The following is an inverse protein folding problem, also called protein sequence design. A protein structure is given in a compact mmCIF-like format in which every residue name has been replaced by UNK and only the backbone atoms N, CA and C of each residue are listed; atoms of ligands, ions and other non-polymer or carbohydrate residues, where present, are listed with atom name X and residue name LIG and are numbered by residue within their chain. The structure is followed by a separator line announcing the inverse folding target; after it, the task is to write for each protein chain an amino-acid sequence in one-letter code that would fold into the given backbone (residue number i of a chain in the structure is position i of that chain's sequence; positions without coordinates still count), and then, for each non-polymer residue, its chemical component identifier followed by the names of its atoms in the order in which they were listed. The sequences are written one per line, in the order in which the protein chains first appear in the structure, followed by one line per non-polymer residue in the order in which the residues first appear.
data_IF_595945410990
#
_entry.id   IF_595945410990
#
_cell.length_a   1.000
_cell.length_b   1.000
_cell.length_c   1.000
_cell.angle_alpha   90.00
_cell.angle_beta   90.00
_cell.angle_gamma   90.00
#
_symmetry.space_group_name_H-M   'P 1'
#
loop_
_entity.id
_entity.type
_entity.pdbx_description
1 polymer ?
#
# COMPACT_ATOMS: atom_id res chain seq x y z
N UNK A 1 14.50 9.72 4.13
CA UNK A 1 13.55 10.34 4.00
C UNK A 1 12.06 9.36 3.14
N UNK A 2 10.43 9.32 3.72
CA UNK A 2 9.16 8.90 3.34
C UNK A 2 9.59 6.97 3.52
N UNK A 3 8.57 6.22 2.89
CA UNK A 3 7.76 4.86 3.33
C UNK A 3 9.37 3.70 3.25
N UNK A 4 9.08 2.79 3.70
CA UNK A 4 9.72 1.84 3.69
C UNK A 4 8.81 1.01 2.73
N UNK A 5 9.29 -0.32 1.67
CA UNK A 5 8.58 -1.27 0.86
C UNK A 5 7.20 -1.98 1.43
N UNK A 6 6.59 -1.93 0.24
CA UNK A 6 5.62 -2.54 0.60
C UNK A 6 5.88 -4.15 0.94
N UNK A 7 4.99 -4.58 2.51
CA UNK A 7 5.30 -5.81 2.95
C UNK A 7 4.11 -7.02 2.32
N UNK A 8 4.49 -7.63 1.41
CA UNK A 8 3.65 -8.66 1.22
C UNK A 8 3.66 -9.83 2.09
N UNK A 9 2.14 -9.71 2.55
CA UNK A 9 1.81 -10.71 3.79
C UNK A 9 0.76 -11.56 3.11
N UNK A 10 1.07 -13.22 2.80
CA UNK A 10 -0.11 -14.06 3.14
C UNK A 10 -0.15 -13.83 4.76
N UNK A 11 -1.42 -13.90 5.49
CA UNK A 11 -1.93 -13.97 7.03
C UNK A 11 -0.72 -15.00 7.19
N UNK A 12 0.26 -14.44 8.52
CA UNK A 12 1.04 -15.46 9.15
C UNK A 12 0.52 -16.31 10.30
N UNK A 13 0.66 -17.45 10.87
CA UNK A 13 -0.19 -17.86 12.02
C UNK A 13 0.87 -16.94 13.08
N UNK A 14 0.17 -16.55 14.03
CA UNK A 14 0.41 -15.95 15.24
C UNK A 14 1.50 -16.48 15.91
N UNK A 15 1.90 -17.52 15.38
CA UNK A 15 3.29 -18.01 15.84
C UNK A 15 4.73 -18.01 15.17
N UNK A 16 4.03 -17.81 13.72
CA UNK A 16 5.37 -17.66 12.83
C UNK A 16 5.15 -15.69 12.69
N UNK A 17 4.18 -15.28 13.17
CA UNK A 17 4.44 -13.72 12.83
C UNK A 17 5.33 -13.08 13.55
N UNK A 18 5.33 -13.99 14.88
CA UNK A 18 5.98 -13.72 16.48
C UNK A 18 7.84 -14.02 16.12
N UNK A 19 7.90 -15.19 15.54
CA UNK A 19 9.46 -15.43 14.85
C UNK A 19 9.96 -14.57 14.08
N UNK A 20 9.06 -14.39 13.03
CA UNK A 20 9.62 -13.33 12.16
C UNK A 20 9.95 -11.88 12.54
N UNK A 21 9.00 -11.31 13.73
CA UNK A 21 9.39 -9.64 14.08
C UNK A 21 10.59 -9.89 14.80
N UNK A 22 10.70 -11.58 15.75
CA UNK A 22 11.97 -11.10 16.76
C UNK A 22 13.22 -11.37 15.67
N UNK A 23 13.13 -11.69 14.33
CA UNK A 23 14.07 -11.76 13.17
C UNK A 23 14.36 -9.95 12.68
N UNK A 24 13.01 -9.40 12.25
CA UNK A 24 13.48 -7.97 12.39
C UNK A 24 14.10 -7.40 13.18
N UNK A 25 13.82 -6.96 14.52
CA UNK A 25 14.08 -6.54 15.57
C UNK A 25 15.90 -6.84 15.76
N UNK A 26 16.01 -7.74 14.88
CA UNK A 26 17.74 -8.19 15.24
C UNK A 26 18.38 -7.02 13.76
N UNK A 27 17.78 -6.38 13.26
CA UNK A 27 18.04 -5.23 12.69
C UNK A 27 19.03 -5.69 11.38
N UNK A 28 18.65 -7.35 10.57
CA UNK A 28 19.77 -7.77 9.90
C UNK A 28 20.40 -8.83 10.22
N UNK A 29 21.02 -8.71 11.73
CA UNK A 29 21.59 -9.66 12.35
C UNK A 29 21.12 -10.67 12.19
N UNK A 30 21.89 -12.00 12.18
CA UNK A 30 21.65 -13.62 11.91
C UNK A 30 21.77 -14.18 13.07
N UNK A 31 20.81 -14.56 13.59
CA UNK A 31 20.58 -15.01 14.73
C UNK A 31 20.13 -16.95 14.71
N UNK A 32 20.37 -18.15 15.70
CA UNK A 32 20.03 -19.22 15.65
C UNK A 32 19.02 -19.43 15.63
N UNK A 33 18.03 -20.36 15.22
CA UNK A 33 16.70 -21.22 16.05
C UNK A 33 16.74 -21.11 17.83
N UNK A 34 18.27 -21.39 18.22
CA UNK A 34 17.88 -21.46 19.95
C UNK A 34 17.99 -19.90 20.39
N UNK A 35 18.32 -19.02 19.92
CA UNK A 35 18.35 -17.59 20.76
C UNK A 35 16.88 -17.26 20.06
N UNK A 36 16.36 -17.21 18.93
CA UNK A 36 15.14 -17.00 18.84
C UNK A 36 13.74 -17.88 19.90
N UNK A 37 14.42 -19.01 19.67
CA UNK A 37 13.36 -20.02 20.91
C UNK A 37 13.31 -19.32 22.30
N UNK A 38 14.68 -19.08 22.66
CA UNK A 38 15.08 -18.51 24.11
C UNK A 38 13.76 -17.10 24.50
N UNK A 39 14.35 -16.15 23.49
CA UNK A 39 13.61 -14.80 23.25
C UNK A 39 11.98 -15.17 23.29
N UNK A 40 11.49 -15.95 22.84
CA UNK A 40 9.98 -16.02 22.60
C UNK A 40 9.40 -16.72 23.32
N UNK A 41 10.12 -17.66 24.44
CA UNK A 41 9.58 -18.61 25.61
C UNK A 41 9.11 -19.79 24.70
N UNK A 42 9.73 -19.82 23.35
CA UNK A 42 9.14 -21.84 22.63
C UNK A 42 10.47 -22.31 22.64
N UNK A 43 9.90 -23.70 22.16
CA UNK A 43 10.42 -25.17 21.94
C UNK A 43 11.37 -24.56 20.87
N UNK A 44 12.70 -24.94 21.00
CA UNK A 44 13.28 -24.90 19.95
C UNK A 44 13.05 -25.57 18.27
N UNK A 45 12.46 -26.44 18.70
CA UNK A 45 12.37 -27.85 17.71
C UNK A 45 10.89 -26.53 16.81
N UNK A 46 10.24 -26.71 17.58
CA UNK A 46 8.85 -25.66 16.95
C UNK A 46 9.01 -24.23 16.24
N UNK A 47 10.30 -23.31 17.22
CA UNK A 47 10.80 -22.31 16.33
C UNK A 47 11.47 -22.51 15.05
N UNK A 48 11.98 -23.95 14.87
CA UNK A 48 12.87 -24.67 13.66
C UNK A 48 11.53 -24.87 12.65
N UNK A 49 10.52 -25.40 13.06
CA UNK A 49 9.63 -25.20 11.77
C UNK A 49 8.57 -24.63 11.37
N UNK A 50 8.66 -22.92 12.46
CA UNK A 50 8.28 -21.58 11.64
C UNK A 50 9.37 -21.37 10.93
N UNK A 51 10.68 -21.12 11.29
CA UNK A 51 11.65 -20.22 10.46
C UNK A 51 12.16 -21.69 9.08
N UNK A 52 11.47 -22.65 9.02
CA UNK A 52 11.37 -23.38 7.83
C UNK A 52 10.75 -22.90 7.02
N UNK A 53 9.27 -22.51 7.22
CA UNK A 53 8.13 -22.29 6.83
C UNK A 53 8.28 -20.99 6.20
N UNK A 54 9.02 -19.80 7.06
CA UNK A 54 9.56 -18.19 6.74
C UNK A 54 10.52 -18.26 5.76
N UNK A 55 11.48 -19.04 5.29
CA UNK A 55 12.16 -19.67 4.55
C UNK A 55 11.78 -20.38 3.44
N UNK A 56 11.04 -20.94 3.32
CA UNK A 56 10.16 -21.64 2.46
C UNK A 56 9.00 -20.53 1.35
N UNK A 57 9.11 -19.37 2.42
CA UNK A 57 7.85 -18.65 2.11
C UNK A 57 8.91 -17.18 1.82
N UNK A 58 9.95 -17.24 1.91
CA UNK A 58 11.24 -15.86 1.75
C UNK A 58 11.04 -15.18 2.36
N UNK A 59 10.40 -15.69 3.84
CA UNK A 59 10.36 -14.27 4.86
C UNK A 59 12.05 -13.83 5.59
N UNK A 60 12.53 -15.29 5.59
CA UNK A 60 13.93 -15.34 6.03
C UNK A 60 14.99 -16.07 5.38
N UNK A 61 16.15 -15.49 5.10
CA UNK A 61 17.42 -16.86 4.93
C UNK A 61 17.80 -17.62 5.87
N UNK A 62 18.04 -18.72 5.50
CA UNK A 62 19.33 -19.60 6.02
C UNK A 62 20.40 -19.59 5.47
N UNK A 63 21.40 -19.39 6.33
CA UNK A 63 22.90 -19.56 5.84
C UNK A 63 23.84 -20.27 6.81
N UNK A 64 24.16 -20.99 6.41
CA UNK A 64 25.29 -21.65 7.32
C UNK A 64 26.58 -21.04 8.00
N UNK A 65 27.14 -21.00 9.05
CA UNK A 65 27.88 -20.16 9.84
C UNK A 65 29.58 -21.00 9.43
N UNK A 66 30.03 -19.94 9.67
CA UNK A 66 31.45 -20.35 8.83
C UNK A 66 31.89 -21.68 9.59
N UNK A 67 32.94 -22.46 9.16
CA UNK A 67 33.45 -23.78 10.20
C UNK A 67 34.44 -23.52 10.79
N UNK A 68 34.28 -23.07 12.55
CA UNK A 68 35.09 -23.42 13.39
C UNK A 68 35.31 -24.46 14.17
N UNK A 69 36.48 -25.16 14.01
CA UNK A 69 36.73 -26.30 14.42
C UNK A 69 35.59 -27.37 14.42
N UNK A 70 35.96 -28.28 15.28
CA UNK A 70 35.10 -29.78 15.34
C UNK A 70 33.80 -29.89 15.82
N UNK A 71 33.00 -29.61 14.72
CA UNK A 71 31.53 -29.82 15.08
C UNK A 71 30.82 -29.47 13.68
N UNK A 72 29.34 -29.85 13.76
CA UNK A 72 28.53 -29.30 12.44
C UNK A 72 28.27 -28.04 12.75
N UNK A 73 28.48 -26.83 11.43
CA UNK A 73 28.18 -25.65 11.56
C UNK A 73 26.83 -25.52 12.05
N UNK A 74 26.04 -24.21 12.22
CA UNK A 74 25.03 -24.05 12.46
C UNK A 74 24.34 -23.41 11.92
N UNK A 75 22.94 -23.43 11.42
CA UNK A 75 22.45 -22.51 10.53
C UNK A 75 22.03 -21.58 11.07
N UNK A 76 21.97 -20.35 10.70
CA UNK A 76 21.96 -18.88 11.14
C UNK A 76 20.42 -18.53 10.11
N UNK A 77 19.92 -17.43 10.80
CA UNK A 77 18.55 -17.37 10.26
C UNK A 77 18.43 -15.78 10.14
N UNK A 78 18.02 -15.07 8.99
CA UNK A 78 17.91 -13.28 9.16
C UNK A 78 16.66 -13.22 8.33
N UNK A 79 15.95 -12.10 8.91
CA UNK A 79 15.05 -11.83 8.13
C UNK A 79 15.14 -11.05 6.90
N UNK A 80 14.68 -11.42 5.89
CA UNK A 80 14.50 -11.22 4.38
C UNK A 80 14.67 -9.62 4.20
N UNK A 81 15.21 -8.48 3.68
CA UNK A 81 14.95 -7.39 3.89
C UNK A 81 14.03 -7.26 2.60
N UNK A 82 12.62 -6.88 2.98
CA UNK A 82 11.37 -6.28 2.23
C UNK A 82 10.41 -7.92 2.23
N UNK A 83 10.34 -8.95 3.18
CA UNK A 83 9.23 -9.94 2.70
C UNK A 83 9.39 -11.46 1.58
N UNK A 84 8.46 -11.51 2.12
CA UNK A 84 8.23 -13.35 1.24
C UNK A 84 7.92 -13.25 -0.02
N UNK A 85 7.65 -11.91 -0.90
CA UNK A 85 8.35 -12.21 -2.42
C UNK A 85 9.14 -11.14 -2.61
N UNK A 86 10.02 -10.49 -2.08
CA UNK A 86 11.10 -9.45 -1.98
C UNK A 86 11.83 -9.94 -3.66
N UNK A 87 12.10 -10.90 -3.93
CA UNK A 87 12.45 -11.28 -5.52
C UNK A 87 11.60 -10.78 -6.86
N UNK A 88 10.23 -10.85 -6.58
CA UNK A 88 9.63 -11.12 -7.62
C UNK A 88 8.77 -9.70 -7.62
N UNK A 89 8.89 -8.88 -6.20
CA UNK A 89 8.86 -7.44 -6.28
C UNK A 89 9.86 -6.39 -6.62
N UNK A 90 10.78 -6.80 -6.60
CA UNK A 90 11.85 -6.23 -7.30
C UNK A 90 11.49 -6.28 -8.67
N UNK A 91 11.61 -7.64 -9.14
CA UNK A 91 10.70 -7.37 -10.63
C UNK A 91 9.79 -7.01 -11.01
N UNK A 92 9.05 -6.71 -10.36
CA UNK A 92 7.24 -5.71 -10.44
C UNK A 92 8.11 -4.18 -10.65
N UNK A 93 8.90 -4.30 -9.35
CA UNK A 93 9.17 -2.54 -9.60
C UNK A 93 10.13 -2.40 -10.71
N UNK A 94 11.02 -3.31 -11.64
CA UNK A 94 11.53 -2.84 -12.62
C UNK A 94 10.98 -2.76 -13.42
N UNK A 95 9.53 -3.53 -13.66
CA UNK A 95 8.66 -3.37 -15.08
C UNK A 95 8.07 -1.68 -14.26
N UNK A 96 7.65 -1.46 -13.35
CA UNK A 96 6.85 -0.13 -13.00
C UNK A 96 7.84 0.85 -13.61
N UNK A 97 9.18 0.63 -13.74
CA UNK A 97 9.90 1.83 -14.06
C UNK A 97 9.99 1.75 -15.08
N UNK A 98 10.31 0.75 -15.78
CA UNK A 98 10.13 0.84 -17.59
C UNK A 98 8.68 1.15 -18.08
N UNK A 99 7.88 0.80 -17.66
CA UNK A 99 6.37 1.32 -17.71
C UNK A 99 6.05 3.39 -17.44
N UNK A 100 6.91 3.36 -16.97
CA UNK A 100 7.06 5.27 -16.38
C UNK A 100 7.52 5.68 -17.14
N UNK A 101 8.60 5.08 -17.50
CA UNK A 101 9.60 5.66 -18.69
C UNK A 101 9.06 5.96 -20.06
N UNK A 102 8.09 4.83 -20.13
CA UNK A 102 7.17 4.46 -21.41
C UNK A 102 6.30 5.75 -21.42
N UNK A 103 5.46 5.83 -20.11
CA UNK A 103 4.37 7.14 -20.41
C UNK A 103 5.14 8.52 -20.43
N UNK A 104 6.85 8.99 -19.84
CA UNK A 104 6.86 9.80 -19.85
C UNK A 104 7.27 10.38 -21.07
N UNK A 105 7.79 9.41 -21.66
CA UNK A 105 7.95 9.49 -23.25
C UNK A 105 7.24 9.58 -23.99
N UNK A 106 5.75 9.27 -24.25
CA UNK A 106 4.50 8.92 -25.01
C UNK A 106 3.54 9.60 -24.76
N UNK A 107 3.52 10.41 -23.61
CA UNK A 107 2.43 11.33 -23.30
C UNK A 107 2.43 12.53 -23.11
N UNK A 108 2.11 13.88 -23.33
CA UNK A 108 1.99 15.04 -23.20
C UNK A 108 1.89 15.60 -21.82
N UNK A 109 0.88 15.35 -20.76
CA UNK A 109 0.50 15.16 -19.89
C UNK A 109 0.60 13.77 -18.87
N UNK A 110 2.05 13.76 -18.54
CA UNK A 110 2.39 12.02 -17.75
C UNK A 110 1.36 11.92 -16.54
N UNK A 111 1.52 13.26 -15.55
CA UNK A 111 0.79 13.44 -14.35
C UNK A 111 -1.17 13.18 -14.54
N UNK A 112 -1.70 13.64 -15.44
CA UNK A 112 -2.83 13.63 -15.20
C UNK A 112 -3.37 11.73 -16.09
N UNK A 113 -2.49 11.99 -17.05
CA UNK A 113 -2.66 10.73 -17.51
C UNK A 113 -2.60 9.14 -16.19
N UNK A 114 -1.31 9.49 -15.25
CA UNK A 114 -1.40 8.70 -14.09
C UNK A 114 -2.20 9.05 -13.22
N UNK A 115 -3.09 10.29 -13.04
CA UNK A 115 -4.10 10.47 -12.52
C UNK A 115 -5.02 9.31 -12.72
N UNK A 116 -5.76 9.76 -13.82
CA UNK A 116 -6.74 8.97 -14.88
C UNK A 116 -6.63 7.39 -14.30
N UNK A 117 -5.21 6.98 -14.39
CA UNK A 117 -5.13 5.43 -14.68
C UNK A 117 -5.18 4.70 -13.20
N UNK A 118 -4.89 6.15 -12.00
CA UNK A 118 -5.23 5.71 -10.57
C UNK A 118 -6.83 5.32 -10.38
N UNK A 119 -7.81 6.24 -11.12
CA UNK A 119 -9.33 6.44 -10.81
C UNK A 119 -9.45 5.41 -11.76
N UNK A 120 -9.32 5.12 -12.68
CA UNK A 120 -9.76 3.33 -13.22
C UNK A 120 -9.72 2.38 -12.42
N UNK A 121 -8.87 2.20 -11.88
CA UNK A 121 -8.04 1.65 -10.71
C UNK A 121 -8.81 1.07 -9.46
N UNK A 122 -8.84 3.02 -8.82
CA UNK A 122 -9.82 2.69 -8.22
C UNK A 122 -11.25 2.10 -8.01
N UNK A 123 -11.89 2.27 -8.85
CA UNK A 123 -13.22 1.69 -9.32
C UNK A 123 -13.16 0.54 -9.48
N UNK A 124 -12.23 -0.30 -9.88
CA UNK A 124 -12.09 -1.90 -9.72
C UNK A 124 -11.84 -2.07 -8.13
N UNK A 125 -11.09 -1.42 -7.46
CA UNK A 125 -11.03 -2.27 -6.06
C UNK A 125 -12.51 -1.63 -5.26
N UNK A 126 -13.08 -0.93 -5.70
CA UNK A 126 -14.26 -0.02 -5.16
C UNK A 126 -15.61 -1.39 -5.27
N UNK A 127 -15.64 -1.86 -6.63
CA UNK A 127 -16.16 -2.92 -7.09
C UNK A 127 -16.35 -4.39 -5.98
N UNK A 128 -15.16 -4.52 -5.05
CA UNK A 128 -14.71 -5.59 -4.33
C UNK A 128 -14.96 -4.90 -2.77
N UNK A 129 -15.37 -3.93 -2.46
CA UNK A 129 -15.63 -2.97 -1.37
C UNK A 129 -16.37 -3.53 -0.37
N UNK A 130 -16.77 -3.81 0.86
CA UNK A 130 -17.55 -4.24 1.42
C UNK A 130 -18.82 -3.00 1.58
N UNK A 131 -20.18 -3.28 1.86
CA UNK A 131 -20.67 -2.32 1.74
C UNK A 131 -21.27 -1.52 3.22
N UNK A 132 -20.88 -2.41 4.31
CA UNK A 132 -21.05 -2.02 5.48
C UNK A 132 -19.83 -0.84 6.22
N UNK A 133 -19.22 -0.96 6.08
CA UNK A 133 -18.11 0.32 5.90
C UNK A 133 -18.03 1.82 5.50
N UNK A 134 -17.21 2.60 6.28
CA UNK A 134 -17.36 4.20 5.90
C UNK A 134 -16.57 4.43 4.96
N UNK A 135 -16.45 5.29 4.39
CA UNK A 135 -15.94 5.73 3.15
C UNK A 135 -14.12 5.69 3.51
N UNK A 136 -13.90 6.37 5.06
CA UNK A 136 -12.28 5.96 5.16
C UNK A 136 -12.12 4.85 5.58
N UNK A 137 -12.79 3.75 6.16
CA UNK A 137 -12.57 2.89 6.51
C UNK A 137 -12.36 1.71 5.33
N UNK A 138 -12.92 1.80 4.18
CA UNK A 138 -12.83 1.39 2.54
C UNK A 138 -11.53 1.94 2.21
N UNK A 139 -11.04 3.48 2.09
CA UNK A 139 -10.23 3.85 1.48
C UNK A 139 -8.51 2.61 2.59
N UNK A 140 -9.01 2.84 3.76
CA UNK A 140 -7.49 2.28 4.67
C UNK A 140 -7.42 0.57 3.96
N UNK A 141 -8.78 0.07 3.93
CA UNK A 141 -8.91 -1.56 3.94
C UNK A 141 -8.17 -1.50 2.30
N UNK A 142 -8.58 -1.31 1.51
CA UNK A 142 -7.90 -1.15 -0.25
C UNK A 142 -6.20 -0.40 0.13
N UNK A 143 -6.15 0.37 0.59
CA UNK A 143 -4.65 0.63 0.75
C UNK A 143 -3.87 0.15 1.39
N UNK A 144 -4.37 -0.87 1.91
CA UNK A 144 -3.90 -1.67 2.90
C UNK A 144 -3.26 -2.97 2.20
N UNK A 145 -4.44 -3.52 1.36
CA UNK A 145 -4.48 -4.68 0.80
C UNK A 145 -3.54 -4.47 -0.48
N UNK A 146 -3.62 -3.18 -1.01
CA UNK A 146 -2.76 -2.83 -1.92
C UNK A 146 -1.14 -2.64 -1.32
N UNK A 147 -0.63 -2.49 -0.46
CA UNK A 147 0.58 -2.57 0.51
C UNK A 147 0.79 -0.87 0.84
N UNK A 148 0.17 -0.46 1.14
CA UNK A 148 0.30 0.83 1.50
C UNK A 148 0.49 1.36 3.27
N UNK A 149 -0.24 0.12 3.94
CA UNK A 149 -0.05 0.25 5.18
C UNK A 149 -0.17 2.06 5.75
N UNK A 150 -1.78 2.06 6.03
CA UNK A 150 -2.14 3.68 5.77
C UNK A 150 -2.26 3.69 7.61
N UNK A 151 -1.36 4.90 8.13
CA UNK A 151 -1.68 5.09 9.56
C UNK A 151 -2.45 6.93 9.50
N UNK A 152 -3.91 6.62 10.29
CA UNK A 152 -4.74 7.89 10.14
C UNK A 152 -3.90 8.77 11.14
N UNK A 153 -4.49 9.83 10.81
CA UNK A 153 -3.98 11.40 11.37
C UNK A 153 -4.79 12.27 11.72
N UNK A 154 -5.77 12.16 10.88
CA UNK A 154 -7.25 12.98 11.19
C UNK A 154 -8.67 12.86 10.14
N UNK A 155 -9.81 13.33 10.02
CA UNK A 155 -10.45 13.22 8.67
C UNK A 155 -9.74 13.47 7.40
N UNK A 156 -9.87 12.47 6.45
CA UNK A 156 -9.18 12.34 5.71
C UNK A 156 -7.68 12.72 5.22
N UNK A 157 -7.17 12.12 6.35
CA UNK A 157 -5.57 12.19 6.68
C UNK A 157 -5.04 11.16 6.81
N UNK A 158 -4.12 10.80 5.78
CA UNK A 158 -3.35 9.59 6.11
C UNK A 158 -1.83 9.69 6.04
N UNK A 159 -1.23 8.88 6.43
CA UNK A 159 0.46 8.43 6.53
C UNK A 159 0.11 7.44 6.01
N UNK A 160 1.37 6.95 4.71
CA UNK A 160 1.21 6.14 4.07
C UNK A 160 2.56 5.35 4.70
N UNK A 161 2.82 4.49 5.36
CA UNK A 161 4.54 4.17 5.89
C UNK A 161 5.34 2.94 5.12
N UNK A 162 4.41 2.63 4.09
CA UNK A 162 4.66 1.98 3.42
C UNK A 162 4.46 2.50 1.61
N UNK A 163 5.17 1.88 0.61
CA UNK A 163 5.20 2.42 -1.03
C UNK A 163 5.64 0.67 -1.74
N UNK A 164 4.12 0.21 -2.28
CA UNK A 164 4.65 -0.85 -3.12
C UNK A 164 5.39 -0.88 -4.12
N UNK A 165 5.73 0.59 -4.61
CA UNK A 165 6.04 0.91 -5.59
C UNK A 165 7.08 1.93 -5.53
N UNK A 166 8.14 1.38 -4.41
CA UNK A 166 9.40 2.21 -3.72
C UNK A 166 10.47 3.04 -4.40
N UNK A 167 10.31 2.06 -5.27
CA UNK A 167 12.04 2.27 -6.16
C UNK A 167 11.32 3.31 -7.39
N UNK A 168 10.22 3.10 -7.92
CA UNK A 168 9.57 4.06 -8.86
C UNK A 168 9.41 5.18 -8.31
N UNK A 169 8.47 4.99 -7.85
CA UNK A 169 8.45 6.33 -6.26
C UNK A 169 9.13 7.12 -6.53
N UNK A 170 10.75 6.87 -6.02
CA UNK A 170 11.96 7.68 -5.74
C UNK A 170 12.08 8.09 -6.97
N UNK A 171 12.07 7.44 -7.96
CA UNK A 171 12.30 8.10 -9.77
C UNK A 171 11.45 9.11 -10.21
N UNK A 172 10.16 8.52 -10.11
CA UNK A 172 9.16 9.18 -10.95
C UNK A 172 8.24 9.38 -10.10
N UNK A 173 8.33 10.34 -8.95
CA UNK A 173 7.25 10.66 -7.86
C UNK A 173 6.10 11.06 -8.34
N UNK A 174 6.11 12.02 -10.06
CA UNK A 174 4.98 12.71 -10.26
C UNK A 174 4.18 11.88 -11.41
N UNK A 175 4.65 10.62 -11.66
CA UNK A 175 3.73 10.00 -12.12
C UNK A 175 3.27 8.91 -10.97
N UNK A 176 4.08 8.15 -10.40
CA UNK A 176 3.78 7.34 -9.40
C UNK A 176 2.32 7.64 -8.10
N UNK A 177 3.17 8.68 -7.75
CA UNK A 177 2.27 8.83 -6.46
C UNK A 177 1.00 9.51 -7.23
N UNK A 178 0.56 9.78 -8.17
CA UNK A 178 -0.64 10.59 -9.19
C UNK A 178 -1.54 9.32 -9.04
N UNK A 179 -1.23 8.51 -9.69
CA UNK A 179 -1.88 7.10 -9.90
C UNK A 179 -2.36 6.72 -7.98
N UNK A 180 -1.53 6.74 -7.10
CA UNK A 180 -2.04 6.84 -5.66
C UNK A 180 -2.83 7.72 -5.34
N UNK A 181 -2.46 8.91 -5.80
CA UNK A 181 -3.58 10.21 -5.60
C UNK A 181 -5.14 9.29 -6.14
N UNK A 182 -4.87 9.11 -7.54
CA UNK A 182 -6.07 8.98 -8.46
C UNK A 182 -7.13 7.57 -7.77
N UNK A 183 -6.21 6.78 -6.86
CA UNK A 183 -7.02 5.44 -6.15
C UNK A 183 -8.06 6.84 -5.55
N UNK A 184 -7.16 7.17 -4.47
CA UNK A 184 -8.17 7.51 -3.45
C UNK A 184 -9.68 8.28 -3.99
N UNK A 185 -8.99 9.32 -4.63
CA UNK A 185 -10.15 10.27 -4.90
C UNK A 185 -10.99 9.28 -5.73
N UNK A 186 -11.00 8.31 -6.31
CA UNK A 186 -11.83 7.44 -6.96
C UNK A 186 -12.62 6.61 -6.53
N UNK A 187 -12.18 6.30 -5.12
CA UNK A 187 -13.08 5.02 -3.76
C UNK A 187 -13.98 6.66 -3.40
N UNK A 188 -13.48 7.76 -2.83
CA UNK A 188 -13.89 8.55 -2.10
C UNK A 188 -15.56 9.45 -3.05
N UNK A 189 -15.21 9.22 -4.06
CA UNK A 189 -16.20 9.61 -5.34
C UNK A 189 -17.17 8.77 -5.37
N UNK A 190 -16.91 7.47 -5.44
CA UNK A 190 -17.82 6.33 -5.79
C UNK A 190 -18.63 5.64 -4.29
N UNK A 191 -17.99 6.39 -3.60
CA UNK A 191 -18.64 6.23 -2.15
C UNK A 191 -19.16 7.12 -1.86
N UNK A 192 -20.09 8.55 -2.53
CA UNK A 192 -20.38 9.54 -2.45
C UNK A 192 -19.95 11.22 -1.74
N UNK A 193 -18.51 10.33 -1.64
CA UNK A 193 -17.84 11.71 -0.56
C UNK A 193 -17.04 12.29 -0.88
N UNK A 194 -17.20 12.94 -2.69
CA UNK A 194 -16.06 13.51 -3.85
C UNK A 194 -15.67 14.62 -3.32
N UNK A 195 -14.32 15.02 -2.69
CA UNK A 195 -13.23 15.05 -2.30
C UNK A 195 -11.79 15.52 -3.23
N UNK A 196 -10.97 16.64 -2.63
CA UNK A 196 -9.75 16.84 -3.27
C UNK A 196 -9.01 16.71 -3.10
N UNK A 197 -8.14 15.16 -3.18
CA UNK A 197 -6.96 14.71 -2.70
C UNK A 197 -5.74 15.06 -3.29
N UNK A 198 -5.08 15.68 -2.31
CA UNK A 198 -3.76 15.20 -2.60
C UNK A 198 -3.05 14.92 -1.85
N UNK A 199 -1.56 14.77 -2.39
CA UNK A 199 -0.48 13.53 -2.08
C UNK A 199 0.83 14.53 -1.82
N UNK A 200 1.63 14.27 -0.84
CA UNK A 200 2.94 14.99 -0.31
C UNK A 200 3.71 13.55 -0.22
N UNK A 201 4.47 13.39 -1.46
CA UNK A 201 5.86 12.63 -1.58
C UNK A 201 6.92 12.80 -0.54
N UNK A 202 7.09 11.82 0.10
CA UNK A 202 8.63 11.54 1.13
C UNK A 202 8.58 12.56 2.06
N UNK A 203 7.27 13.19 2.20
CA UNK A 203 7.54 14.74 3.02
C UNK A 203 7.47 14.46 4.14
N UNK A 204 7.94 13.02 4.87
CA UNK A 204 8.37 13.19 6.47
C UNK A 204 9.13 11.84 6.80
N UNK A 205 9.79 11.62 7.81
CA UNK A 205 10.21 10.56 8.02
C UNK A 205 9.80 9.47 7.96
N UNK A 206 10.03 8.51 7.24
CA UNK A 206 9.01 6.71 7.30
C UNK A 206 7.89 7.21 6.46
N UNK A 207 7.28 8.36 6.08
CA UNK A 207 5.90 8.41 5.25
C UNK A 207 5.61 8.95 4.40
N UNK A 208 4.68 8.94 3.17
CA UNK A 208 3.93 10.05 2.39
C UNK A 208 2.72 10.71 3.13
N UNK A 209 2.52 11.46 2.99
CA UNK A 209 0.84 11.99 3.25
C UNK A 209 0.30 12.12 2.33
N UNK A 210 -1.25 11.53 2.40
CA UNK A 210 -2.49 11.65 1.87
C UNK A 210 -3.52 12.89 2.70
N UNK A 211 -4.22 13.78 2.08
CA UNK A 211 -5.08 14.98 2.30
C UNK A 211 -6.32 14.65 1.10
N UNK A 212 -7.43 14.43 1.97
CA UNK A 212 -8.75 14.58 0.97
C UNK A 212 -9.95 15.99 1.68
N UNK A 213 -10.01 17.06 1.50
CA UNK A 213 -10.97 17.47 1.52
C UNK A 213 -12.02 17.09 1.11
N UNK A 214 -13.49 17.45 1.49
CA UNK A 214 -14.38 17.18 0.71
C UNK A 214 -14.95 18.29 -0.38
N UNK A 215 -15.18 18.06 -1.65
CA UNK A 215 -16.22 19.08 -2.26
C UNK A 215 -16.79 20.02 -2.21
N UNK A 216 -16.81 21.07 -1.65
CA UNK A 216 -18.20 21.51 -1.49
C UNK A 216 -19.53 21.37 -2.78
N UNK A 217 -20.36 20.53 -2.69
CA UNK A 217 -21.29 20.33 -3.67
C UNK A 217 -21.55 21.53 -4.28
N UNK A 218 -21.79 21.94 -5.46
CA UNK A 218 -22.53 22.75 -5.69
C UNK A 218 -24.22 22.87 -5.98
N UNK A 219 -24.98 23.81 -4.53
CA UNK A 219 -26.14 22.86 -4.51
C UNK A 219 -26.76 22.87 -6.77
N UNK A 220 -27.42 21.73 -6.72
CA UNK A 220 -28.29 21.69 -7.53
C UNK A 220 -29.47 22.61 -7.53
N UNK A 221 -29.30 23.29 -8.82
CA UNK A 221 -30.71 24.60 -8.95
C UNK A 221 -31.60 23.83 -9.02
N UNK A 222 -32.40 23.81 -8.75
CA UNK A 222 -33.57 22.89 -8.71
C UNK A 222 -34.32 24.02 -9.60
N UNK A 223 -35.17 23.44 -10.50
CA UNK A 223 -35.80 24.00 -11.58
C UNK A 223 -37.33 24.34 -11.45
N UNK A 224 -37.65 25.34 -10.80
CA UNK A 224 -38.89 25.74 -10.63
C UNK A 224 -39.44 25.58 -11.76
N UNK A 225 -40.87 25.13 -11.87
CA UNK A 225 -41.88 24.99 -12.80
C UNK A 225 -42.25 26.67 -12.69
N UNK A 226 -42.40 27.04 -14.03
CA UNK A 226 -42.83 28.47 -14.42
C UNK A 226 -44.10 28.34 -14.25
N UNK A 227 -44.94 28.44 -13.59
CA UNK A 227 -46.49 29.13 -13.64
C UNK A 227 -45.99 30.16 -14.76
N UNK A 228 -46.86 29.83 -16.02
CA UNK A 228 -47.16 31.36 -17.05
C UNK A 228 -49.29 30.64 -17.06
N UNK A 229 -50.11 31.52 -16.33
CA UNK A 229 -51.54 31.52 -17.00
C UNK A 229 -51.58 32.65 -17.42
N UNK A 230 -51.96 32.95 -18.31
CA UNK A 230 -53.20 33.72 -19.16
C UNK A 230 -52.86 33.88 -20.65
N UNK A 231 -54.26 33.30 -21.57
CA UNK A 231 -55.07 33.80 -21.41
C UNK A 231 -55.35 35.07 -22.88
N UNK A 232 -55.75 34.60 -24.11
CA UNK A 232 -56.68 35.22 -24.92
C UNK A 232 -56.37 34.81 -26.34
N UNK A 233 -57.43 34.72 -26.99
CA UNK A 233 -58.16 35.34 -28.09
C UNK A 233 -57.82 35.05 -29.49
N UNK A 234 -58.08 34.33 -30.38
CA UNK A 234 -58.61 34.70 -31.38
C UNK A 234 -58.47 33.78 -32.69
N UNK A 235 -59.54 33.01 -33.70
CA UNK A 235 -59.44 32.77 -35.03
C UNK A 235 -59.06 31.49 -35.25
N UNK A 236 -60.04 30.17 -35.58
CA UNK A 236 -60.70 30.45 -36.73
C UNK A 236 -61.95 29.31 -36.61
#
# INVERSE_FOLDING_TARGET
MGPLPAAVATPLSSARAAVLAQLAEADGQPLRAQQIANALGQHVNTTREHLEGLVADHLAEATTEAPRGRGRPATLYRCMPGGPMWPIGRQYAALADVLVEQVLESVDDPQAAAFRAGERWGRKLLADAPADLSAQQVVDRQLAEVGFAPEHTGDGEWRLVRCPLLTAARLHPDVVCNVHRGVVASLLDGLGEPSEVSIFPFSEPGACRISARPTSSRPTSSTTPAETEKDERAAS
#
